data_IF_128286555022
#
_entry.id   IF_128286555022
#
_cell.length_a   1.000
_cell.length_b   1.000
_cell.length_c   1.000
_cell.angle_alpha   90.00
_cell.angle_beta   90.00
_cell.angle_gamma   90.00
#
_symmetry.space_group_name_H-M   'P 1'
#
loop_
_entity.id
_entity.type
_entity.pdbx_description
1 polymer ?
#
# COMPACT_ATOMS: atom_id res chain seq x y z
N UNK A 1 -51.10 -40.83 6.19
CA UNK A 1 -50.37 -40.08 7.72
C UNK A 1 -48.90 -40.63 8.08
N UNK A 2 -48.51 -40.31 7.42
CA UNK A 2 -46.81 -40.67 8.23
C UNK A 2 -45.64 -39.78 8.11
N UNK A 3 -45.86 -38.95 9.43
CA UNK A 3 -44.78 -37.91 9.56
C UNK A 3 -43.56 -38.59 9.07
N UNK A 4 -42.71 -37.81 8.48
CA UNK A 4 -41.68 -37.73 8.03
C UNK A 4 -40.63 -36.76 8.55
N UNK A 5 -39.72 -37.32 10.15
CA UNK A 5 -39.24 -36.81 10.99
C UNK A 5 -37.52 -36.62 10.16
N UNK A 6 -37.58 -35.30 9.77
CA UNK A 6 -36.03 -34.47 8.87
C UNK A 6 -35.31 -34.41 10.43
N UNK A 7 -34.43 -35.23 10.21
CA UNK A 7 -33.34 -35.37 11.15
C UNK A 7 -31.92 -34.16 10.66
N UNK A 8 -31.95 -33.07 10.95
CA UNK A 8 -30.66 -32.48 10.54
C UNK A 8 -29.46 -32.61 11.36
N UNK A 9 -28.73 -33.48 11.40
CA UNK A 9 -27.23 -33.71 12.10
C UNK A 9 -26.55 -32.36 11.65
N UNK A 10 -26.26 -31.02 12.14
CA UNK A 10 -25.69 -30.57 12.36
C UNK A 10 -23.92 -30.86 12.83
N UNK A 11 -23.12 -31.30 11.89
CA UNK A 11 -21.82 -31.23 12.03
C UNK A 11 -21.01 -30.13 12.31
N UNK A 12 -20.89 -30.41 13.76
CA UNK A 12 -19.75 -28.90 14.43
C UNK A 12 -18.97 -29.53 13.82
N UNK A 13 -17.53 -28.64 13.53
CA UNK A 13 -16.18 -28.89 13.56
C UNK A 13 -15.83 -28.30 14.77
N UNK A 14 -15.88 -29.48 15.86
CA UNK A 14 -15.08 -29.03 17.07
C UNK A 14 -13.61 -28.55 17.10
N UNK A 15 -13.56 -27.35 17.01
CA UNK A 15 -11.79 -26.67 17.19
C UNK A 15 -11.49 -27.16 18.51
N UNK A 16 -10.35 -28.12 18.59
CA UNK A 16 -9.89 -28.38 20.10
C UNK A 16 -9.50 -27.86 20.87
N UNK A 17 -10.10 -27.43 21.89
CA UNK A 17 -9.64 -26.28 22.79
C UNK A 17 -8.60 -26.90 23.65
N UNK A 18 -8.18 -28.24 23.34
CA UNK A 18 -7.07 -28.97 24.42
C UNK A 18 -6.13 -28.66 24.21
N UNK A 19 -5.39 -27.42 23.55
CA UNK A 19 -4.07 -27.30 23.46
C UNK A 19 -3.33 -26.78 24.99
N UNK A 20 -2.97 -27.88 25.63
CA UNK A 20 -2.13 -27.87 26.23
C UNK A 20 -0.89 -27.17 25.42
N UNK A 21 0.02 -25.42 25.70
CA UNK A 21 1.07 -25.13 25.15
C UNK A 21 2.34 -26.55 25.50
N UNK A 22 2.77 -27.32 24.47
CA UNK A 22 4.05 -28.74 25.07
C UNK A 22 4.95 -27.64 24.36
N UNK A 23 5.94 -27.01 25.59
CA UNK A 23 7.07 -26.47 25.28
C UNK A 23 7.98 -27.43 24.27
N UNK A 24 8.58 -26.61 23.29
CA UNK A 24 9.04 -27.64 22.02
C UNK A 24 11.01 -27.70 23.29
N UNK A 25 11.24 -28.47 23.06
CA UNK A 25 12.95 -28.70 23.78
C UNK A 25 13.99 -28.08 22.88
N UNK A 26 14.44 -27.66 23.41
CA UNK A 26 15.59 -26.59 22.57
C UNK A 26 16.48 -26.97 21.22
N UNK A 27 16.50 -28.58 21.81
CA UNK A 27 17.02 -29.69 20.32
C UNK A 27 16.26 -30.04 19.24
N UNK A 28 15.20 -29.59 19.46
CA UNK A 28 14.36 -29.82 18.54
C UNK A 28 13.64 -28.85 17.63
N UNK A 29 14.08 -27.53 17.97
CA UNK A 29 13.92 -26.60 17.35
C UNK A 29 14.67 -26.52 15.95
N UNK A 30 13.45 -26.51 15.21
CA UNK A 30 14.11 -26.33 13.48
C UNK A 30 14.62 -25.37 13.17
N UNK A 31 15.78 -25.39 12.17
CA UNK A 31 16.18 -23.95 11.58
C UNK A 31 17.47 -23.43 12.82
N UNK A 32 17.76 -23.71 13.88
CA UNK A 32 18.95 -23.38 14.82
C UNK A 32 18.09 -21.60 15.47
N UNK A 33 16.83 -21.95 15.50
CA UNK A 33 16.00 -20.32 15.90
C UNK A 33 15.84 -20.22 17.05
N UNK A 34 16.98 -21.21 18.20
CA UNK A 34 17.02 -20.99 19.62
C UNK A 34 19.10 -20.78 19.52
N UNK A 35 19.83 -20.34 18.67
CA UNK A 35 20.75 -20.08 18.64
C UNK A 35 20.81 -18.55 19.06
N UNK A 36 21.44 -17.87 20.03
CA UNK A 36 21.73 -16.92 20.47
C UNK A 36 22.40 -16.36 19.15
N UNK A 37 21.50 -14.94 18.49
CA UNK A 37 21.84 -14.58 17.37
C UNK A 37 23.07 -13.25 18.23
N UNK A 38 24.40 -13.98 18.17
CA UNK A 38 25.61 -13.32 18.46
C UNK A 38 25.52 -11.72 17.10
N UNK A 39 24.82 -10.69 17.52
CA UNK A 39 25.00 -9.77 17.39
C UNK A 39 26.76 -9.08 17.26
N UNK A 40 28.12 -9.36 16.69
CA UNK A 40 29.09 -8.82 17.26
C UNK A 40 28.88 -7.33 16.38
N UNK A 41 29.04 -6.67 17.62
CA UNK A 41 29.17 -5.38 17.04
C UNK A 41 29.95 -4.76 15.90
N UNK A 42 29.52 -4.79 14.83
CA UNK A 42 30.32 -3.85 13.61
C UNK A 42 31.11 -3.15 14.63
N UNK A 43 32.01 -3.05 15.05
CA UNK A 43 33.34 -2.05 15.39
C UNK A 43 33.47 -1.15 13.83
N UNK A 44 32.65 -0.44 12.97
CA UNK A 44 32.64 0.00 12.36
C UNK A 44 34.27 0.95 12.61
N UNK A 45 35.40 0.63 12.58
CA UNK A 45 36.68 1.41 13.16
C UNK A 45 37.03 2.37 11.61
N UNK A 46 36.31 3.65 11.55
CA UNK A 46 36.20 4.78 10.64
C UNK A 46 37.98 5.16 11.04
N UNK A 47 38.63 4.65 10.10
CA UNK A 47 40.27 4.96 9.85
C UNK A 47 39.37 6.23 8.80
N UNK A 48 39.79 7.51 9.25
CA UNK A 48 40.21 8.75 9.02
C UNK A 48 41.21 8.77 7.87
N UNK A 49 41.20 8.45 6.80
CA UNK A 49 41.68 8.55 5.40
C UNK A 49 41.46 9.31 4.53
N UNK A 50 42.16 11.08 4.99
CA UNK A 50 41.50 12.35 4.73
C UNK A 50 41.70 12.53 3.36
N UNK A 51 41.94 11.38 2.22
CA UNK A 51 42.16 11.38 0.79
C UNK A 51 41.53 10.40 -0.01
N UNK A 52 40.10 10.19 0.22
CA UNK A 52 39.34 9.22 -0.59
C UNK A 52 37.88 10.35 -0.62
N UNK A 53 37.94 11.33 -1.45
CA UNK A 53 36.90 11.96 -2.48
C UNK A 53 35.83 10.96 -2.95
N UNK A 54 34.85 10.61 -2.79
CA UNK A 54 33.78 9.76 -3.78
C UNK A 54 33.47 8.20 -2.80
N UNK A 55 33.09 8.57 -2.38
CA UNK A 55 32.27 7.75 -1.40
C UNK A 55 31.09 7.89 -2.02
N UNK A 56 30.49 7.58 -3.63
CA UNK A 56 29.68 7.43 -4.56
C UNK A 56 28.31 6.60 -3.85
N UNK A 57 27.42 7.26 -2.83
CA UNK A 57 26.83 6.70 -2.19
C UNK A 57 25.65 5.83 -3.30
N UNK A 58 25.74 4.60 -3.33
CA UNK A 58 24.90 4.00 -4.30
C UNK A 58 23.57 4.06 -3.87
N UNK A 59 22.77 4.52 -4.22
CA UNK A 59 21.22 5.28 -4.15
C UNK A 59 20.13 3.58 -4.46
N UNK A 60 20.55 3.12 -3.37
CA UNK A 60 19.34 2.11 -3.40
C UNK A 60 17.79 2.20 -3.82
N UNK A 61 17.72 1.69 -5.03
CA UNK A 61 16.05 1.59 -5.59
C UNK A 61 15.28 0.39 -5.41
N UNK A 62 14.07 0.60 -5.60
CA UNK A 62 12.91 -0.40 -5.22
C UNK A 62 12.12 -0.06 -6.64
N UNK A 63 11.41 -0.96 -7.16
CA UNK A 63 10.27 -1.09 -7.92
C UNK A 63 9.13 -0.86 -7.05
N UNK A 64 8.08 0.29 -7.87
CA UNK A 64 7.17 0.72 -7.04
C UNK A 64 6.02 0.69 -8.47
N UNK A 65 4.43 0.03 -8.41
CA UNK A 65 3.28 -0.34 -9.18
C UNK A 65 2.95 1.22 -9.62
N UNK A 66 2.60 1.68 -10.66
CA UNK A 66 1.59 2.90 -10.54
C UNK A 66 1.21 2.55 -11.44
N UNK A 67 0.00 3.22 -11.81
CA UNK A 67 -1.56 3.08 -11.83
C UNK A 67 -1.60 4.29 -12.92
N UNK A 68 -1.48 4.10 -14.56
CA UNK A 68 -1.84 5.38 -15.35
C UNK A 68 -2.95 5.13 -16.35
N UNK A 69 -4.10 6.21 -16.61
CA UNK A 69 -4.77 6.15 -17.60
C UNK A 69 -4.23 6.22 -18.86
N UNK A 70 -5.01 5.06 -19.35
CA UNK A 70 -4.90 4.96 -20.96
C UNK A 70 -6.51 5.19 -21.57
N UNK A 71 -6.93 5.68 -22.21
CA UNK A 71 -8.32 5.05 -23.31
C UNK A 71 -9.49 4.70 -22.14
N UNK A 72 -9.45 5.89 -20.80
CA UNK A 72 -10.42 5.49 -19.59
C UNK A 72 -10.20 4.35 -19.26
N UNK A 73 -8.98 3.52 -19.19
CA UNK A 73 -8.86 2.05 -18.43
C UNK A 73 -7.36 2.47 -17.79
N UNK A 74 -7.44 1.92 -16.56
CA UNK A 74 -6.34 1.95 -15.79
C UNK A 74 -5.04 0.49 -16.09
N UNK A 75 -3.88 1.18 -16.11
CA UNK A 75 -2.63 0.61 -16.72
C UNK A 75 -1.46 0.47 -15.65
N UNK A 76 -0.94 -0.74 -15.14
CA UNK A 76 -0.33 -0.53 -14.45
C UNK A 76 1.04 -0.97 -15.04
N UNK A 77 1.79 0.17 -14.08
CA UNK A 77 3.42 0.35 -14.98
C UNK A 77 4.48 0.16 -13.37
N UNK A 78 5.20 -0.32 -13.99
CA UNK A 78 6.72 -0.39 -12.88
C UNK A 78 7.35 0.95 -13.03
N UNK A 79 8.25 1.41 -11.62
CA UNK A 79 8.84 2.93 -11.85
C UNK A 79 9.92 2.50 -10.41
N UNK A 80 10.95 2.26 -10.58
CA UNK A 80 12.15 2.54 -9.77
C UNK A 80 12.05 3.78 -9.13
N UNK A 81 11.86 3.19 -7.95
CA UNK A 81 12.14 4.93 -6.75
C UNK A 81 13.42 4.93 -5.68
N UNK A 82 13.76 5.75 -4.96
CA UNK A 82 14.59 5.76 -3.75
C UNK A 82 13.72 4.76 -3.07
N UNK A 83 14.60 3.77 -2.34
CA UNK A 83 14.52 3.13 -0.99
C UNK A 83 14.74 3.53 0.18
N UNK A 84 14.06 3.11 1.09
CA UNK A 84 12.58 2.67 1.20
C UNK A 84 11.61 3.88 0.58
N UNK A 85 10.92 3.09 -0.47
CA UNK A 85 9.32 3.74 -1.24
C UNK A 85 8.34 3.81 0.12
N UNK A 86 7.79 5.05 0.81
CA UNK A 86 6.92 5.13 1.14
C UNK A 86 5.55 5.47 0.49
N UNK A 87 3.97 5.32 1.36
CA UNK A 87 2.84 5.46 0.81
C UNK A 87 3.07 6.87 -0.14
N UNK A 88 3.45 7.92 0.53
CA UNK A 88 3.38 9.46 0.07
C UNK A 88 4.57 9.85 -1.28
N UNK A 89 5.84 8.83 -1.30
CA UNK A 89 6.40 8.67 -2.24
C UNK A 89 6.06 8.36 -3.36
N UNK A 90 5.01 7.23 -3.43
CA UNK A 90 4.37 6.53 -4.54
C UNK A 90 3.45 7.42 -4.82
N UNK A 91 2.60 7.92 -4.26
CA UNK A 91 1.24 8.80 -4.89
C UNK A 91 2.21 10.20 -4.89
N UNK A 92 3.50 10.34 -4.79
CA UNK A 92 4.59 11.93 -5.31
C UNK A 92 4.57 11.48 -6.83
N UNK A 93 4.90 10.02 -7.03
CA UNK A 93 5.58 9.46 -8.01
C UNK A 93 4.28 9.52 -9.50
N UNK A 94 3.05 9.17 -8.87
CA UNK A 94 1.77 9.16 -9.68
C UNK A 94 1.49 10.25 -9.90
N UNK A 95 1.83 11.86 -9.10
CA UNK A 95 1.42 13.21 -9.47
C UNK A 95 2.25 13.55 -10.49
N UNK A 96 3.67 13.38 -10.79
CA UNK A 96 4.51 13.63 -11.69
C UNK A 96 4.29 12.91 -12.61
N UNK A 97 3.89 12.00 -13.12
CA UNK A 97 2.78 11.68 -14.20
C UNK A 97 3.83 10.23 -14.74
N UNK A 98 3.17 10.02 -16.28
CA UNK A 98 4.16 8.77 -16.64
C UNK A 98 5.68 9.81 -17.20
N UNK A 99 6.67 9.04 -17.35
CA UNK A 99 7.72 9.05 -17.83
C UNK A 99 7.57 9.67 -19.70
N UNK A 100 8.88 10.45 -19.75
CA UNK A 100 8.72 10.65 -21.63
C UNK A 100 8.95 9.47 -22.34
N UNK A 101 9.40 8.47 -22.15
CA UNK A 101 9.50 7.46 -22.72
C UNK A 101 8.69 7.05 -23.80
N UNK A 102 8.71 6.12 -25.64
CA UNK A 102 7.98 6.29 -26.32
C UNK A 102 6.80 5.05 -25.71
N UNK A 103 7.48 4.05 -24.65
CA UNK A 103 6.79 3.29 -24.09
C UNK A 103 5.05 3.33 -23.36
N UNK A 104 5.26 4.84 -23.34
CA UNK A 104 4.26 5.53 -21.93
C UNK A 104 3.45 6.48 -23.07
N UNK A 105 3.79 6.62 -23.99
CA UNK A 105 2.57 7.42 -24.75
C UNK A 105 1.31 7.33 -24.97
N UNK A 106 0.13 8.68 -24.25
CA UNK A 106 -0.93 8.14 -24.44
C UNK A 106 -1.31 7.80 -22.74
N UNK A 107 -0.52 7.81 -21.90
CA UNK A 107 -0.53 7.73 -20.44
C UNK A 107 -0.69 8.95 -19.57
N UNK A 108 -1.57 9.18 -19.09
CA UNK A 108 -1.73 10.44 -18.24
C UNK A 108 -2.16 9.99 -16.52
N UNK A 109 -2.08 10.59 -15.75
CA UNK A 109 -2.43 10.50 -14.28
C UNK A 109 -3.83 11.51 -14.46
N UNK A 110 -5.00 11.16 -14.04
CA UNK A 110 -6.28 12.04 -13.42
C UNK A 110 -5.96 13.09 -12.13
N UNK A 111 -4.85 12.78 -11.51
CA UNK A 111 -4.03 13.87 -10.42
C UNK A 111 -4.20 15.04 -11.46
N UNK A 112 -4.08 16.10 -10.98
CA UNK A 112 -3.33 17.60 -11.23
C UNK A 112 -1.78 17.46 -10.88
N UNK A 113 -0.95 18.39 -11.02
CA UNK A 113 0.42 18.68 -10.77
C UNK A 113 0.04 19.48 -9.52
N UNK A 114 -0.70 20.04 -9.08
CA UNK A 114 -0.89 21.00 -8.11
C UNK A 114 -1.68 20.09 -6.96
N UNK A 115 -1.82 18.65 -7.08
CA UNK A 115 -2.34 17.83 -6.44
C UNK A 115 -1.64 17.74 -5.46
N UNK A 116 -1.89 18.34 -4.08
CA UNK A 116 -1.33 17.91 -2.90
C UNK A 116 -1.95 17.18 -1.39
N UNK A 117 -1.59 16.11 -1.42
CA UNK A 117 -2.07 15.13 0.25
C UNK A 117 -1.16 14.90 0.86
N UNK A 118 -1.45 14.73 2.52
CA UNK A 118 -0.97 14.07 3.34
C UNK A 118 -1.42 12.41 3.69
N UNK A 119 -0.11 11.21 3.74
CA UNK A 119 -0.34 10.12 3.45
C UNK A 119 0.08 9.61 5.02
N UNK A 120 -1.14 8.98 5.68
CA UNK A 120 -0.52 8.19 6.86
C UNK A 120 -1.03 6.60 7.03
N UNK A 121 -0.14 6.07 7.25
CA UNK A 121 -0.57 4.45 7.37
C UNK A 121 -0.92 4.47 9.19
N UNK A 122 -1.88 3.69 9.57
CA UNK A 122 -1.83 3.29 10.83
C UNK A 122 -3.21 1.81 10.75
N UNK A 123 -2.38 0.94 11.37
CA UNK A 123 -3.16 -0.40 11.26
C UNK A 123 -3.53 -1.05 9.91
N UNK A 124 -2.93 -0.72 8.83
CA UNK A 124 -3.51 -1.33 7.69
C UNK A 124 -4.06 -0.28 7.08
N UNK A 125 -4.83 1.10 7.44
CA UNK A 125 -5.20 1.85 6.50
C UNK A 125 -4.79 2.70 6.40
N UNK A 126 -4.66 3.43 5.17
CA UNK A 126 -4.01 4.44 4.84
C UNK A 126 -5.13 5.76 4.74
N UNK A 127 -4.79 6.78 5.53
CA UNK A 127 -5.62 7.60 5.72
C UNK A 127 -4.96 8.87 4.46
N UNK A 128 -5.59 9.81 3.61
CA UNK A 128 -5.33 10.81 2.57
C UNK A 128 -5.78 11.77 3.26
N UNK A 129 -5.18 12.61 3.60
CA UNK A 129 -5.91 13.77 3.40
C UNK A 129 -5.48 15.12 2.64
N UNK A 130 -6.19 15.28 1.88
CA UNK A 130 -6.22 16.33 0.55
C UNK A 130 -6.92 17.69 0.41
N UNK A 131 -6.45 18.73 0.02
CA UNK A 131 -6.86 20.19 0.05
C UNK A 131 -8.33 19.94 -0.78
N UNK A 132 -9.40 20.77 -0.17
CA UNK A 132 -10.58 20.43 -0.84
C UNK A 132 -10.52 21.48 -2.65
N UNK A 133 -10.07 21.73 -2.76
CA UNK A 133 -9.35 22.34 -4.28
C UNK A 133 -9.03 21.19 -5.47
N UNK A 134 -8.75 20.00 -4.94
CA UNK A 134 -8.12 18.74 -5.67
C UNK A 134 -10.06 18.57 -6.32
N UNK A 135 -10.54 18.08 -5.20
CA UNK A 135 -11.92 17.21 -6.43
C UNK A 135 -12.80 18.16 -6.73
N UNK A 136 -12.83 19.81 -6.52
CA UNK A 136 -13.73 20.80 -7.28
C UNK A 136 -13.21 20.68 -8.45
N UNK A 137 -11.84 20.90 -9.00
CA UNK A 137 -11.11 20.91 -10.19
C UNK A 137 -11.45 19.70 -11.18
N UNK A 138 -12.14 18.64 -10.60
CA UNK A 138 -12.13 17.45 -11.48
C UNK A 138 -13.40 17.11 -12.38
N UNK A 139 -13.58 17.09 -13.58
CA UNK A 139 -14.63 16.19 -13.88
C UNK A 139 -15.46 15.02 -13.13
N UNK A 140 -16.08 14.78 -13.37
CA UNK A 140 -17.27 13.54 -12.22
C UNK A 140 -16.33 12.49 -13.01
N UNK A 141 -15.56 12.29 -14.08
CA UNK A 141 -15.08 10.99 -14.91
C UNK A 141 -13.61 10.99 -13.77
N UNK A 142 -13.15 12.24 -13.87
CA UNK A 142 -11.65 12.49 -13.42
C UNK A 142 -11.79 11.90 -11.88
N UNK A 143 -12.49 12.46 -11.40
CA UNK A 143 -12.67 12.58 -9.74
C UNK A 143 -12.55 10.61 -9.69
N UNK A 144 -13.74 9.85 -10.02
CA UNK A 144 -13.67 8.51 -10.23
C UNK A 144 -12.69 8.18 -10.45
N UNK A 145 -11.44 7.96 -11.52
CA UNK A 145 -9.71 7.82 -11.87
C UNK A 145 -9.11 8.25 -11.50
N UNK A 146 -9.05 9.35 -10.25
CA UNK A 146 -8.07 10.24 -9.25
C UNK A 146 -7.99 8.95 -8.13
N UNK A 147 -9.47 8.88 -7.19
CA UNK A 147 -9.60 8.15 -6.47
C UNK A 147 -9.10 6.38 -6.72
N UNK A 148 -9.24 6.35 -7.86
CA UNK A 148 -9.14 4.66 -8.15
C UNK A 148 -7.40 4.29 -8.24
N UNK A 149 -6.80 5.68 -8.61
CA UNK A 149 -5.54 5.70 -9.06
C UNK A 149 -4.94 5.63 -7.61
N UNK A 150 -5.64 6.41 -6.63
CA UNK A 150 -5.08 6.76 -5.29
C UNK A 150 -5.21 5.15 -4.58
N UNK A 151 -6.54 5.05 -4.44
CA UNK A 151 -6.45 3.58 -3.95
C UNK A 151 -5.92 2.36 -4.55
N UNK A 152 -5.25 2.46 -5.96
CA UNK A 152 -4.86 1.00 -6.33
C UNK A 152 -3.51 0.65 -5.88
N UNK A 153 -2.56 2.63 -6.26
CA UNK A 153 -1.41 2.71 -5.72
C UNK A 153 -1.20 2.40 -3.67
N UNK A 154 -1.78 3.01 -3.16
CA UNK A 154 -1.83 2.56 -1.95
C UNK A 154 -2.07 1.37 -1.36
N UNK A 155 -3.01 0.26 -2.04
CA UNK A 155 -3.23 -0.81 -2.23
C UNK A 155 -2.31 -1.85 -1.85
N UNK A 156 -1.47 -1.17 -3.27
CA UNK A 156 -0.19 -2.04 -4.33
C UNK A 156 0.35 -1.85 -2.90
N UNK A 157 1.16 -1.24 -1.81
CA UNK A 157 1.97 -1.19 -0.71
C UNK A 157 1.44 -2.53 0.27
N UNK A 158 3.28 -2.91 0.92
CA UNK A 158 2.74 -3.74 1.86
C UNK A 158 1.96 -3.34 2.81
N UNK A 159 1.23 -3.67 3.55
CA UNK A 159 0.26 -3.61 4.72
C UNK A 159 -0.14 -2.39 5.12
N UNK A 160 -0.82 -2.33 3.66
CA UNK A 160 -1.88 -1.42 3.35
C UNK A 160 -3.13 -2.11 2.85
N UNK A 161 -4.36 -2.16 3.24
CA UNK A 161 -5.34 -2.74 2.86
C UNK A 161 -6.63 -2.31 2.77
N UNK A 162 -7.20 -0.47 3.08
CA UNK A 162 -7.90 -0.15 3.39
C UNK A 162 -7.44 1.65 2.91
N UNK A 163 -8.08 2.33 2.10
CA UNK A 163 -8.04 3.94 2.10
C UNK A 163 -8.83 4.77 2.41
N UNK A 164 -8.69 5.79 3.44
CA UNK A 164 -9.95 6.54 4.05
C UNK A 164 -9.48 8.41 3.12
N UNK A 165 -10.21 8.80 2.93
CA UNK A 165 -10.20 10.25 2.34
C UNK A 165 -10.82 11.15 3.30
N UNK A 166 -9.97 12.08 3.21
CA UNK A 166 -10.19 13.24 4.14
C UNK A 166 -9.78 14.53 3.52
N UNK A 167 -10.58 16.04 3.69
CA UNK A 167 -10.39 16.83 3.07
C UNK A 167 -10.31 17.81 4.37
N UNK A 168 -9.08 18.55 4.39
CA UNK A 168 -8.79 19.06 5.77
C UNK A 168 -9.22 19.08 6.85
N UNK A 169 -8.52 17.92 6.99
CA UNK A 169 -8.64 16.99 8.24
C UNK A 169 -10.50 15.89 8.40
N UNK A 170 -11.16 16.55 7.64
CA UNK A 170 -12.89 16.13 7.50
C UNK A 170 -12.80 14.89 6.57
N UNK A 171 -13.11 13.53 7.38
CA UNK A 171 -14.23 12.58 6.04
C UNK A 171 -14.78 12.88 5.43
N UNK A 172 -14.89 12.58 3.98
CA UNK A 172 -15.59 12.43 2.60
C UNK A 172 -15.91 11.25 2.21
N UNK A 173 -17.27 11.65 1.71
CA UNK A 173 -17.52 10.52 0.45
C UNK A 173 -16.87 10.32 -0.27
N UNK A 174 -16.63 9.46 -1.21
CA UNK A 174 -15.81 9.10 -2.38
C UNK A 174 -16.46 7.98 -3.79
N UNK A 175 -16.62 8.12 -4.76
CA UNK A 175 -17.14 7.32 -5.71
C UNK A 175 -16.43 5.78 -5.61
N UNK A 176 -17.43 5.14 -5.13
CA UNK A 176 -17.13 3.42 -5.69
C UNK A 176 -17.40 2.84 -6.93
N UNK A 177 -16.67 2.88 -7.70
CA UNK A 177 -17.09 2.04 -9.05
C UNK A 177 -18.01 2.77 -9.84
N UNK A 178 -19.42 1.63 -10.25
CA UNK A 178 -20.87 2.32 -10.47
C UNK A 178 -21.43 3.43 -9.67
N UNK A 179 -21.03 3.98 -9.75
CA UNK A 179 -21.83 5.24 -9.54
C UNK A 179 -22.12 5.83 -7.77
N UNK A 180 -22.16 4.58 -6.71
CA UNK A 180 -22.15 4.89 -5.72
C UNK A 180 -21.39 5.33 -4.35
N UNK A 181 -21.30 6.51 -3.73
CA UNK A 181 -20.16 7.13 -2.91
C UNK A 181 -20.15 6.19 -1.36
N UNK A 182 -19.22 6.42 -0.86
CA UNK A 182 -19.30 5.83 0.42
C UNK A 182 -19.32 7.02 1.58
N UNK A 183 -20.75 6.11 2.63
CA UNK A 183 -21.04 7.25 3.52
C UNK A 183 -19.73 8.18 4.26
N UNK A 184 -18.41 6.73 4.90
CA UNK A 184 -17.32 7.37 5.82
C UNK A 184 -15.86 7.77 4.86
N UNK A 185 -15.68 7.72 3.24
CA UNK A 185 -14.69 7.96 3.35
C UNK A 185 -14.31 6.82 2.69
N UNK A 186 -14.38 5.95 2.90
CA UNK A 186 -13.92 4.13 2.77
C UNK A 186 -13.65 3.92 1.38
N UNK A 187 -12.73 3.26 0.43
CA UNK A 187 -12.52 2.82 -0.93
C UNK A 187 -11.38 1.97 -0.65
#
# INVERSE_FOLDING_TARGET
MRSLLLLVVLSSCAVPSSGSYQRVAPEDVPFGLNAPQTTLPQTTTTVYDPMSTDSIAVAVSEPIDLFFISNSRIIKVQRNVASPANPAQALSSLVEGPNTSPEFVGLRTALPTTFVASVDVIRGVAQVDATRVFLDSLSGLDQKLAIAQIVLILTSRPGVGQVLFSVDGKLISVPRGRGDSVASGVA
#
